data_IF_166809744986
#
_entry.id   IF_166809744986
#
_cell.length_a   1.000
_cell.length_b   1.000
_cell.length_c   1.000
_cell.angle_alpha   90.00
_cell.angle_beta   90.00
_cell.angle_gamma   90.00
#
_symmetry.space_group_name_H-M   'P 1'
#
loop_
_entity.id
_entity.type
_entity.pdbx_description
1 polymer ?
#
# COMPACT_ATOMS: atom_id res chain seq x y z
N UNK A 1 11.10 18.02 -20.41
CA UNK A 1 11.76 16.42 -20.14
C UNK A 1 11.25 15.88 -20.92
N UNK A 2 12.78 14.76 -21.59
CA UNK A 2 11.85 13.87 -22.70
C UNK A 2 12.41 12.36 -21.91
N UNK A 3 11.10 12.01 -21.00
CA UNK A 3 11.41 11.14 -20.71
C UNK A 3 11.31 9.59 -21.57
N UNK A 4 11.74 8.73 -21.33
CA UNK A 4 11.80 7.59 -21.84
C UNK A 4 11.78 6.30 -20.89
N UNK A 5 10.78 5.05 -21.57
CA UNK A 5 10.20 4.37 -20.94
C UNK A 5 11.32 3.61 -20.08
N UNK A 6 11.66 3.36 -19.03
CA UNK A 6 12.48 1.61 -18.80
C UNK A 6 12.34 0.85 -18.49
N UNK A 7 10.75 0.28 -18.14
CA UNK A 7 10.06 -0.75 -17.54
C UNK A 7 8.56 -0.67 -17.26
N UNK A 8 8.05 -1.46 -17.71
CA UNK A 8 6.78 -1.56 -17.83
C UNK A 8 6.03 -2.96 -16.76
N UNK A 9 5.54 -2.79 -16.08
CA UNK A 9 4.92 -4.20 -15.09
C UNK A 9 3.28 -4.06 -15.31
N UNK A 10 2.64 -4.55 -15.77
CA UNK A 10 1.51 -4.67 -16.17
C UNK A 10 0.65 -6.00 -14.92
N UNK A 11 -0.50 -5.78 -13.86
CA UNK A 11 -1.08 -6.49 -12.97
C UNK A 11 -2.43 -6.61 -13.97
N UNK A 12 -2.84 -7.45 -13.63
CA UNK A 12 -4.63 -7.59 -14.05
C UNK A 12 -5.60 -7.02 -13.55
N UNK A 13 -6.50 -6.64 -14.72
CA UNK A 13 -7.40 -5.75 -14.10
C UNK A 13 -8.47 -6.65 -13.23
N UNK A 14 -8.59 -6.34 -12.01
CA UNK A 14 -9.92 -6.81 -11.49
C UNK A 14 -10.74 -5.73 -11.14
N UNK A 15 -11.98 -6.29 -10.83
CA UNK A 15 -13.06 -5.38 -10.93
C UNK A 15 -12.84 -4.78 -9.19
N UNK A 16 -13.05 -3.33 -9.88
CA UNK A 16 -13.07 -2.23 -8.61
C UNK A 16 -14.18 -1.74 -8.14
N UNK A 17 -14.78 -1.61 -6.74
CA UNK A 17 -15.93 -0.69 -6.48
C UNK A 17 -16.27 0.33 -7.83
N UNK A 18 -17.51 0.18 -8.42
CA UNK A 18 -17.88 1.08 -9.10
C UNK A 18 -16.96 1.36 -10.60
N UNK A 19 -16.35 0.67 -10.86
CA UNK A 19 -14.81 0.51 -11.94
C UNK A 19 -14.21 1.47 -11.97
N UNK A 20 -13.31 2.01 -10.91
CA UNK A 20 -12.74 3.38 -10.98
C UNK A 20 -11.70 3.07 -10.62
N UNK A 21 -11.05 1.73 -11.01
CA UNK A 21 -9.44 1.28 -11.06
C UNK A 21 -8.70 1.51 -9.86
N UNK A 22 -7.70 0.53 -9.86
CA UNK A 22 -6.42 1.40 -9.08
C UNK A 22 -6.22 2.95 -8.69
N UNK A 23 -6.20 3.33 -7.73
CA UNK A 23 -5.53 4.99 -7.23
C UNK A 23 -4.56 4.69 -6.44
N UNK A 24 -4.22 3.69 -5.32
CA UNK A 24 -3.10 3.89 -4.65
C UNK A 24 -1.62 4.54 -5.39
N UNK A 25 -0.81 5.13 -4.57
CA UNK A 25 0.22 5.54 -5.15
C UNK A 25 1.41 4.36 -5.27
N UNK A 26 2.15 4.31 -5.79
CA UNK A 26 3.19 3.25 -5.44
C UNK A 26 4.62 4.33 -4.36
N UNK A 27 5.63 3.58 -3.79
CA UNK A 27 5.65 4.32 -2.37
C UNK A 27 7.69 3.71 -2.92
N UNK A 28 8.78 4.48 -2.87
CA UNK A 28 9.76 3.91 -3.16
C UNK A 28 10.34 4.42 -1.94
N UNK A 29 11.38 3.05 -1.15
CA UNK A 29 12.14 3.03 -0.44
C UNK A 29 13.74 2.07 -1.12
N UNK A 30 14.27 2.77 -1.03
CA UNK A 30 15.77 2.53 -1.33
C UNK A 30 15.63 1.85 -3.15
N UNK A 31 15.98 0.47 -2.90
CA UNK A 31 16.02 0.17 -4.41
C UNK A 31 14.54 -0.53 -4.59
N UNK A 32 13.85 -0.11 -3.75
CA UNK A 32 12.28 -1.52 -3.37
C UNK A 32 11.11 -0.11 -4.08
N UNK A 33 10.49 -0.63 -4.80
CA UNK A 33 8.95 -0.27 -5.44
C UNK A 33 7.73 -0.80 -4.91
N UNK A 34 7.18 -0.16 -3.99
CA UNK A 34 5.97 -0.81 -2.98
C UNK A 34 5.06 -0.63 -3.68
N UNK A 35 3.78 -1.74 -4.24
CA UNK A 35 2.89 -1.04 -4.64
C UNK A 35 1.52 -2.05 -3.67
N UNK A 36 0.26 -1.07 -3.35
CA UNK A 36 -0.48 -1.70 -3.27
C UNK A 36 -2.10 -1.71 -4.36
N UNK A 37 -2.47 -2.71 -4.10
CA UNK A 37 -3.97 -2.71 -5.10
C UNK A 37 -5.01 -3.80 -4.36
N UNK A 38 -6.27 -3.17 -3.77
CA UNK A 38 -6.67 -3.73 -3.33
C UNK A 38 -7.87 -3.26 -4.17
N UNK A 39 -8.93 -4.51 -4.29
CA UNK A 39 -9.71 -4.72 -5.03
C UNK A 39 -11.23 -5.82 -4.45
N UNK A 40 -12.18 -5.90 -5.01
CA UNK A 40 -13.15 -6.42 -4.49
C UNK A 40 -12.78 -8.26 -5.13
N UNK A 41 -12.03 -8.38 -5.55
CA UNK A 41 -11.73 -9.93 -6.03
C UNK A 41 -10.35 -10.44 -5.79
N UNK A 42 -9.19 -9.45 -5.94
CA UNK A 42 -8.01 -9.66 -5.53
C UNK A 42 -7.43 -8.62 -5.67
N UNK A 43 -7.06 -8.56 -3.96
CA UNK A 43 -6.43 -7.49 -2.96
C UNK A 43 -4.73 -8.07 -3.02
N UNK A 44 -4.14 -7.29 -3.28
CA UNK A 44 -2.24 -7.86 -2.82
C UNK A 44 -1.72 -5.99 -2.46
N UNK A 45 -0.41 -6.40 -2.30
CA UNK A 45 0.61 -5.55 -2.10
C UNK A 45 1.60 -6.72 -2.47
N UNK A 46 2.87 -5.77 -3.56
CA UNK A 46 3.77 -6.51 -4.26
C UNK A 46 4.78 -5.56 -3.95
N UNK A 47 5.95 -6.21 -3.86
CA UNK A 47 7.57 -5.29 -4.17
C UNK A 47 7.71 -5.81 -5.52
N UNK A 48 8.82 -4.68 -6.16
CA UNK A 48 9.12 -4.19 -7.45
C UNK A 48 11.01 -4.03 -7.09
N UNK A 49 11.85 -4.28 -7.93
CA UNK A 49 13.06 -3.77 -7.81
C UNK A 49 12.70 -2.34 -9.00
N UNK A 50 13.54 -1.50 -8.07
CA UNK A 50 12.95 0.35 -8.99
C UNK A 50 13.62 0.08 -10.35
N UNK A 51 14.86 -0.46 -10.16
CA UNK A 51 15.41 -0.48 -11.55
C UNK A 51 14.90 -1.62 -12.83
N UNK A 52 14.79 -2.51 -12.72
CA UNK A 52 14.43 -3.41 -13.50
C UNK A 52 12.76 -3.92 -13.08
N UNK A 53 11.84 -3.54 -12.35
CA UNK A 53 10.49 -3.74 -12.42
C UNK A 53 10.22 -5.09 -12.10
N UNK A 54 10.88 -5.83 -11.41
CA UNK A 54 11.22 -7.29 -11.41
C UNK A 54 10.24 -7.18 -10.00
N UNK A 55 9.36 -7.89 -9.94
CA UNK A 55 8.87 -8.72 -8.48
C UNK A 55 9.76 -9.49 -7.54
N UNK A 56 10.19 -8.73 -6.48
CA UNK A 56 10.92 -9.71 -5.55
C UNK A 56 10.19 -10.04 -4.21
N UNK A 57 8.70 -9.68 -3.90
CA UNK A 57 7.68 -10.32 -3.23
C UNK A 57 6.16 -10.05 -3.81
N UNK A 58 5.39 -10.91 -3.42
CA UNK A 58 4.24 -10.45 -3.67
C UNK A 58 3.23 -11.30 -2.35
N UNK A 59 2.26 -10.38 -1.60
CA UNK A 59 1.22 -10.91 -0.57
C UNK A 59 -0.29 -10.71 -0.85
N UNK A 60 -0.73 -11.67 -0.92
CA UNK A 60 -2.07 -11.63 -0.78
C UNK A 60 -3.23 -10.94 0.43
N UNK A 61 -3.84 -10.35 -0.11
CA UNK A 61 -4.65 -9.41 1.32
C UNK A 61 -5.65 -10.07 1.36
N UNK A 62 -6.20 -9.92 2.10
CA UNK A 62 -7.87 -10.05 2.38
C UNK A 62 -8.79 -8.42 3.07
N UNK A 63 -8.55 -7.62 1.54
CA UNK A 63 -9.33 -6.34 1.80
C UNK A 63 -10.60 -5.96 0.52
N UNK A 64 -11.59 -5.35 0.70
CA UNK A 64 -12.27 -5.09 -0.14
C UNK A 64 -11.84 -3.58 -1.20
N UNK A 65 -11.84 -3.13 -2.11
CA UNK A 65 -11.73 -2.24 -2.72
C UNK A 65 -11.01 -1.03 -1.70
N UNK A 66 -10.07 -0.23 -1.95
CA UNK A 66 -9.10 0.38 -1.56
C UNK A 66 -8.48 1.50 -2.06
N UNK A 67 -7.83 2.81 -1.79
CA UNK A 67 -6.80 3.61 -2.38
C UNK A 67 -6.36 4.16 -1.75
N UNK A 68 -5.58 3.37 -0.60
CA UNK A 68 -4.24 3.48 0.56
C UNK A 68 -3.30 3.53 -0.03
N UNK A 69 -2.73 5.07 -0.04
CA UNK A 69 -0.96 4.72 -0.51
C UNK A 69 -0.71 4.12 0.92
N UNK A 70 0.14 3.29 1.06
CA UNK A 70 1.27 3.13 1.63
C UNK A 70 2.24 3.90 2.41
N UNK A 71 2.41 3.63 3.51
CA UNK A 71 3.43 4.44 4.27
C UNK A 71 4.68 3.93 4.56
N UNK A 72 5.91 3.72 4.36
CA UNK A 72 7.07 3.68 4.78
C UNK A 72 7.47 4.18 6.22
N UNK A 73 7.63 3.53 7.00
CA UNK A 73 7.78 3.80 8.54
C UNK A 73 9.23 3.60 9.28
N UNK A 74 9.47 4.67 9.22
CA UNK A 74 10.53 4.20 10.00
C UNK A 74 10.83 4.73 11.30
N UNK A 75 11.26 4.02 12.13
CA UNK A 75 11.81 4.30 14.03
C UNK A 75 12.48 3.74 14.64
N UNK A 76 12.90 3.69 15.38
CA UNK A 76 14.16 3.45 16.00
C UNK A 76 14.48 1.63 16.14
N UNK A 77 13.16 1.42 16.02
CA UNK A 77 13.52 -0.52 16.33
C UNK A 77 13.82 -1.04 14.85
N UNK A 78 12.94 -0.47 13.42
CA UNK A 78 12.54 -0.87 12.36
C UNK A 78 12.34 -0.07 11.33
N UNK A 79 12.15 -0.03 10.06
CA UNK A 79 11.66 -0.17 9.00
C UNK A 79 10.68 -0.81 8.16
N UNK A 80 9.09 -0.33 8.26
CA UNK A 80 8.03 -1.21 7.93
C UNK A 80 7.75 -0.20 6.73
N UNK A 81 6.91 -1.18 6.71
CA UNK A 81 5.13 -0.91 4.86
C UNK A 81 3.79 -0.89 5.80
N UNK A 82 3.29 0.15 6.04
CA UNK A 82 1.77 0.52 6.88
C UNK A 82 1.46 0.53 5.74
N UNK A 83 0.20 -0.49 5.71
CA UNK A 83 -1.14 -0.08 4.96
C UNK A 83 -2.52 -0.37 5.54
N UNK A 84 -3.04 0.63 4.77
CA UNK A 84 -4.57 0.72 5.16
C UNK A 84 -5.47 0.21 4.41
N UNK A 85 -6.30 -0.64 4.85
CA UNK A 85 -7.33 -1.38 4.34
C UNK A 85 -8.83 -0.93 4.59
N UNK A 86 -9.71 -1.85 3.79
CA UNK A 86 -10.77 -1.28 4.32
C UNK A 86 -11.13 -1.86 5.63
N UNK A 87 -11.16 -2.94 6.41
CA UNK A 87 -11.32 -3.87 7.42
C UNK A 87 -10.09 -3.74 8.54
N UNK A 88 -8.48 -4.18 8.05
CA UNK A 88 -7.25 -3.72 9.23
C UNK A 88 -6.83 -3.02 8.54
N UNK A 89 -5.40 -2.62 9.28
CA UNK A 89 -4.52 -1.62 9.00
C UNK A 89 -3.07 -2.72 9.51
N UNK A 90 -2.54 -3.19 8.35
CA UNK A 90 -1.47 -4.08 8.16
C UNK A 90 0.04 -3.30 8.43
N UNK A 91 0.76 -4.07 8.95
CA UNK A 91 2.34 -3.52 8.51
C UNK A 91 3.00 -4.57 8.21
N UNK A 92 4.15 -4.50 7.18
CA UNK A 92 4.99 -5.43 6.74
C UNK A 92 6.21 -5.21 6.86
N UNK A 93 7.23 -5.94 6.91
CA UNK A 93 8.58 -5.62 6.81
C UNK A 93 9.12 -5.83 5.47
N UNK A 94 10.05 -5.04 4.98
CA UNK A 94 10.48 -4.69 3.67
C UNK A 94 10.38 -6.14 2.94
N UNK A 95 10.59 -7.60 3.52
CA UNK A 95 10.44 -8.35 2.92
C UNK A 95 9.04 -9.20 2.69
N UNK A 96 8.13 -8.44 2.45
CA UNK A 96 6.61 -8.90 3.21
C UNK A 96 6.05 -9.73 4.29
N UNK A 97 6.90 -9.97 5.64
CA UNK A 97 6.12 -10.65 6.62
C UNK A 97 5.45 -9.45 7.07
N UNK A 98 4.29 -10.07 7.80
CA UNK A 98 2.79 -9.28 8.49
C UNK A 98 3.98 -8.93 9.72
N UNK A 99 4.20 -7.89 10.15
CA UNK A 99 4.72 -7.62 11.67
C UNK A 99 3.46 -7.42 12.80
N UNK A 100 2.34 -6.77 12.53
CA UNK A 100 1.46 -6.60 12.80
C UNK A 100 -0.02 -5.87 12.52
N UNK A 101 -1.40 -6.50 12.96
CA UNK A 101 -2.13 -6.16 12.34
C UNK A 101 -3.37 -5.75 13.26
N UNK A 102 -4.30 -4.45 13.29
CA UNK A 102 -5.03 -3.90 13.89
C UNK A 102 -6.60 -4.33 13.09
N UNK A 103 -7.63 -4.56 13.75
CA UNK A 103 -9.15 -4.39 12.97
C UNK A 103 -9.95 -3.34 14.16
N UNK A 104 -10.82 -2.76 13.47
CA UNK A 104 -11.98 -2.06 14.33
C UNK A 104 -11.84 -0.87 13.55
N UNK A 105 -11.17 -0.14 12.66
CA UNK A 105 -11.73 0.99 11.92
C UNK A 105 -12.46 0.91 11.53
N UNK A 106 -12.79 1.85 10.72
CA UNK A 106 -14.22 2.33 10.22
C UNK A 106 -14.23 1.78 8.41
N UNK A 107 -15.23 1.67 8.00
CA UNK A 107 -15.06 0.92 6.31
C UNK A 107 -14.32 1.20 5.16
N UNK A 108 -14.27 3.18 5.71
CA UNK A 108 -13.31 3.47 4.39
C UNK A 108 -12.11 4.16 5.20
N UNK A 109 -11.00 4.11 4.87
CA UNK A 109 -9.59 4.48 5.31
C UNK A 109 -8.84 5.24 4.16
N UNK A 110 -8.77 6.45 4.10
CA UNK A 110 -8.42 7.39 3.15
C UNK A 110 -6.48 7.58 3.53
N UNK A 111 -6.63 8.07 4.68
CA UNK A 111 -5.24 8.81 5.20
C UNK A 111 -3.58 8.31 4.84
N UNK A 112 -3.14 8.83 3.79
CA UNK A 112 -1.63 8.93 3.93
C UNK A 112 -1.24 8.87 5.19
N UNK A 113 -0.59 7.56 6.10
CA UNK A 113 -0.01 7.54 7.15
C UNK A 113 0.94 8.64 7.21
N UNK A 114 1.25 9.41 7.85
CA UNK A 114 2.46 10.36 8.47
C UNK A 114 3.09 10.13 9.76
N UNK A 115 4.07 9.99 10.01
CA UNK A 115 4.79 10.04 11.03
C UNK A 115 4.92 11.88 11.38
N UNK A 116 5.16 12.16 12.86
CA UNK A 116 5.75 13.43 13.42
C UNK A 116 5.64 12.97 15.14
N UNK A 117 6.75 13.35 15.53
CA UNK A 117 7.19 13.01 16.88
C UNK A 117 7.06 11.59 17.37
N UNK A 118 7.26 10.71 16.38
CA UNK A 118 7.14 8.99 17.44
C UNK A 118 5.65 8.80 17.08
N UNK A 119 4.89 9.44 16.62
CA UNK A 119 3.17 8.90 16.48
C UNK A 119 2.85 9.28 15.01
N UNK A 120 2.55 8.42 14.47
CA UNK A 120 1.54 7.94 13.24
C UNK A 120 -0.15 8.16 13.58
N UNK A 121 -0.30 9.49 12.65
CA UNK A 121 -1.60 10.05 12.71
C UNK A 121 -2.51 9.31 11.44
N UNK A 122 -4.02 9.41 11.60
CA UNK A 122 -4.30 9.00 10.55
C UNK A 122 -5.78 10.14 10.51
N UNK A 123 -5.72 10.95 9.43
CA UNK A 123 -7.10 11.61 9.52
C UNK A 123 -8.50 11.04 8.38
N UNK A 124 -9.46 11.17 9.25
CA UNK A 124 -10.93 10.64 8.87
C UNK A 124 -11.51 11.91 8.00
N UNK A 125 -12.15 12.00 6.78
CA UNK A 125 -12.88 12.64 6.32
C UNK A 125 -14.68 11.82 6.82
N UNK A 126 -15.11 12.75 7.81
CA UNK A 126 -16.50 12.49 7.99
C UNK A 126 -17.38 13.63 6.99
N UNK A 127 -17.90 13.43 6.13
CA UNK A 127 -19.01 14.01 5.46
C UNK A 127 -20.32 13.40 6.12
N UNK A 128 -21.43 14.16 6.80
CA UNK A 128 -22.33 14.14 7.17
C UNK A 128 -23.23 13.75 5.80
#
# INVERSE_FOLDING_TARGET
>A
MDGNQLWEQRFDASDTRLGWGPAASPVLHDDTLFIVNDTDEDSFVVALDAATGEERWRRDRDEGTNWSTPFVWQNEIRTELVTTGSDQVRSYDLNGQELWSFSGLSSITIPQPFSAHGLSLYHLWICW
#
